data_IF_553584105578
#
_entry.id   IF_553584105578
#
_cell.length_a   1.000
_cell.length_b   1.000
_cell.length_c   1.000
_cell.angle_alpha   90.00
_cell.angle_beta   90.00
_cell.angle_gamma   90.00
#
_symmetry.space_group_name_H-M   'P 1'
#
loop_
_entity.id
_entity.type
_entity.pdbx_description
1 polymer ?
#
# COMPACT_ATOMS: atom_id res chain seq x y z
N UNK A 1 1.81 7.15 -34.47
CA UNK A 1 2.68 6.10 -33.35
C UNK A 1 2.62 6.57 -31.69
N UNK A 2 2.02 6.00 -31.18
CA UNK A 2 1.68 5.91 -29.59
C UNK A 2 3.33 5.81 -29.16
N UNK A 3 4.16 6.87 -28.67
CA UNK A 3 5.49 6.73 -27.84
C UNK A 3 4.90 5.17 -26.54
N UNK A 4 4.66 4.37 -26.38
CA UNK A 4 4.71 3.32 -25.45
C UNK A 4 5.69 4.53 -24.28
N UNK A 5 5.05 5.29 -23.41
CA UNK A 5 5.76 5.71 -22.03
C UNK A 5 6.15 4.42 -21.45
N UNK A 6 7.70 4.97 -20.74
CA UNK A 6 8.31 3.98 -20.08
C UNK A 6 7.64 4.01 -19.10
N UNK A 7 7.41 3.25 -18.43
CA UNK A 7 6.37 2.76 -16.75
C UNK A 7 7.39 2.63 -16.00
N UNK A 8 9.03 2.72 -16.43
CA UNK A 8 10.02 2.82 -15.35
C UNK A 8 10.65 4.50 -15.27
N UNK A 9 10.29 4.54 -13.64
CA UNK A 9 10.97 5.92 -13.38
C UNK A 9 12.32 5.83 -13.32
N UNK A 10 12.90 7.38 -14.03
CA UNK A 10 14.21 7.66 -14.13
C UNK A 10 15.13 7.73 -12.68
N UNK A 11 15.69 6.64 -12.46
CA UNK A 11 16.46 6.75 -11.07
C UNK A 11 17.14 8.16 -10.85
N UNK A 12 17.97 8.48 -11.82
CA UNK A 12 18.57 9.96 -11.92
C UNK A 12 17.77 11.00 -12.28
N UNK A 13 17.33 11.17 -12.52
CA UNK A 13 16.33 12.80 -12.81
C UNK A 13 15.39 12.40 -11.19
N UNK A 14 15.17 11.57 -10.24
CA UNK A 14 14.46 11.38 -9.02
C UNK A 14 15.25 11.83 -8.15
N UNK A 15 16.73 11.29 -8.46
CA UNK A 15 17.93 12.27 -7.79
C UNK A 15 17.99 13.76 -7.29
N UNK A 16 17.69 13.52 -8.45
CA UNK A 16 18.10 15.53 -9.53
C UNK A 16 16.87 15.97 -8.62
N UNK A 17 15.74 16.10 -8.61
CA UNK A 17 14.51 16.26 -8.14
C UNK A 17 14.62 16.24 -6.58
N UNK A 18 15.31 15.49 -6.16
CA UNK A 18 14.92 15.00 -4.48
C UNK A 18 16.13 16.12 -3.79
N UNK A 19 17.48 15.95 -4.18
CA UNK A 19 18.33 16.70 -4.53
C UNK A 19 18.31 18.28 -4.69
N UNK A 20 17.07 18.71 -5.53
CA UNK A 20 16.98 20.15 -5.50
C UNK A 20 15.84 20.77 -4.78
N UNK A 21 15.00 19.82 -4.29
CA UNK A 21 14.23 20.45 -3.04
C UNK A 21 14.89 20.63 -1.93
N UNK A 22 15.90 19.18 -1.64
CA UNK A 22 17.13 19.54 -0.14
C UNK A 22 17.32 20.55 0.16
N UNK A 23 17.71 21.34 -1.13
CA UNK A 23 18.89 22.65 -1.54
C UNK A 23 18.03 23.67 -1.30
N UNK A 24 16.78 23.79 -2.49
CA UNK A 24 16.04 24.65 -2.36
C UNK A 24 14.38 25.10 -2.08
N UNK A 25 14.56 24.32 -1.51
CA UNK A 25 12.74 23.57 -0.90
C UNK A 25 12.01 23.98 -1.95
N UNK A 26 12.41 23.94 -2.93
CA UNK A 26 10.94 24.25 -4.19
C UNK A 26 10.14 23.34 -4.16
N UNK A 27 8.69 24.17 -4.19
CA UNK A 27 7.34 23.14 -4.41
C UNK A 27 7.21 22.57 -5.63
N UNK A 28 8.34 22.75 -6.73
CA UNK A 28 7.70 22.41 -8.05
C UNK A 28 8.69 21.47 -7.79
N UNK A 29 9.90 21.37 -7.61
CA UNK A 29 10.88 20.31 -6.84
C UNK A 29 10.36 19.01 -6.33
N UNK A 30 9.97 19.38 -5.31
CA UNK A 30 8.72 18.60 -4.53
C UNK A 30 7.62 17.69 -5.11
N UNK A 31 6.92 18.66 -6.16
CA UNK A 31 5.94 18.11 -6.83
C UNK A 31 5.86 16.76 -7.60
N UNK A 32 7.42 17.03 -8.66
CA UNK A 32 7.94 16.32 -9.16
C UNK A 32 8.73 14.70 -8.65
N UNK A 33 9.53 14.96 -7.68
CA UNK A 33 9.44 14.12 -6.48
C UNK A 33 8.79 13.26 -6.59
N UNK A 34 7.63 13.92 -6.22
CA UNK A 34 6.65 13.20 -5.34
C UNK A 34 5.36 12.38 -6.25
N UNK A 35 5.49 12.87 -8.22
CA UNK A 35 4.81 12.66 -8.73
C UNK A 35 5.76 10.71 -9.20
N UNK A 36 6.99 10.92 -9.22
CA UNK A 36 7.79 10.04 -9.66
C UNK A 36 7.74 8.93 -8.28
N UNK A 37 7.66 9.14 -6.92
CA UNK A 37 7.63 8.14 -5.62
C UNK A 37 6.11 7.75 -6.16
N UNK A 38 5.06 8.42 -6.29
CA UNK A 38 3.60 7.66 -6.28
C UNK A 38 3.55 6.11 -7.64
N UNK A 39 4.36 6.94 -8.91
CA UNK A 39 4.72 6.23 -10.18
C UNK A 39 5.44 5.03 -9.33
N UNK A 40 6.38 4.88 -8.47
CA UNK A 40 7.01 4.03 -8.05
C UNK A 40 6.06 2.73 -7.17
N UNK A 41 4.76 3.31 -5.98
CA UNK A 41 4.09 3.38 -5.39
C UNK A 41 3.08 2.01 -6.24
N UNK A 42 2.50 2.70 -7.25
CA UNK A 42 1.64 1.64 -8.41
C UNK A 42 2.78 0.82 -8.73
N UNK A 43 3.46 0.84 -9.20
CA UNK A 43 4.60 -0.45 -9.82
C UNK A 43 4.56 -1.32 -8.38
N UNK A 44 5.26 -0.77 -7.57
CA UNK A 44 5.24 -1.98 -6.22
C UNK A 44 4.00 -2.72 -5.83
N UNK A 45 2.83 -2.03 -5.59
CA UNK A 45 1.73 -2.44 -5.11
C UNK A 45 1.02 -3.62 -6.12
N UNK A 46 1.47 -3.47 -7.60
CA UNK A 46 1.00 -4.85 -8.20
C UNK A 46 1.75 -6.22 -7.87
N UNK A 47 2.96 -5.97 -7.23
CA UNK A 47 3.69 -6.94 -6.69
C UNK A 47 2.84 -7.63 -5.49
N UNK A 48 2.00 -6.95 -4.64
CA UNK A 48 1.14 -7.70 -3.74
C UNK A 48 -0.56 -8.47 -4.07
N UNK A 49 -0.55 -8.34 -5.14
CA UNK A 49 -1.65 -9.39 -6.24
C UNK A 49 -2.68 -8.81 -5.64
N UNK A 50 -3.14 -7.63 -5.69
CA UNK A 50 -4.42 -7.00 -5.49
C UNK A 50 -5.58 -7.46 -6.28
N UNK A 51 -6.93 -7.78 -5.99
CA UNK A 51 -8.15 -8.36 -6.60
C UNK A 51 -8.78 -7.79 -6.97
N UNK A 52 -8.83 -6.20 -6.83
CA UNK A 52 -9.34 -5.32 -7.51
C UNK A 52 -8.88 -4.27 -7.90
N UNK A 53 -8.98 -2.86 -8.61
CA UNK A 53 -8.71 -1.57 -8.86
C UNK A 53 -8.63 -0.99 -7.90
N UNK A 54 -9.33 -1.11 -6.62
CA UNK A 54 -9.80 -0.39 -6.07
C UNK A 54 -8.96 -1.21 -4.36
N UNK A 55 -8.76 -2.29 -4.28
CA UNK A 55 -6.99 -2.70 -3.40
C UNK A 55 -6.33 -1.70 -3.89
N UNK A 56 -5.74 -1.90 -5.54
CA UNK A 56 -4.26 -1.71 -6.02
C UNK A 56 -4.24 -0.31 -5.60
N UNK A 57 -5.50 0.68 -5.84
CA UNK A 57 -5.29 2.26 -5.78
C UNK A 57 -5.33 2.41 -3.69
N UNK A 58 -6.20 1.18 -3.12
CA UNK A 58 -5.19 2.19 -1.81
C UNK A 58 -4.47 1.80 -1.35
N UNK A 59 -3.84 0.43 -1.32
CA UNK A 59 -2.31 -0.16 -1.61
C UNK A 59 -1.38 1.08 -2.03
N UNK A 60 -1.59 1.53 -3.45
CA UNK A 60 -0.86 2.68 -3.80
C UNK A 60 -0.85 3.84 -3.25
N UNK A 61 -2.00 4.12 -2.46
CA UNK A 61 -1.90 5.45 -1.90
C UNK A 61 -1.73 5.59 -0.75
N UNK A 62 -2.24 4.50 0.21
CA UNK A 62 -1.30 4.52 1.18
C UNK A 62 -0.10 4.58 1.85
N UNK A 63 0.77 3.48 0.53
CA UNK A 63 2.20 3.01 0.82
C UNK A 63 2.99 4.74 0.00
N UNK A 64 2.07 5.38 -0.82
CA UNK A 64 2.51 7.18 -1.51
C UNK A 64 2.55 8.08 -0.21
N UNK A 65 1.39 8.22 0.62
CA UNK A 65 1.09 8.54 1.76
C UNK A 65 2.54 8.45 3.31
N UNK A 66 2.46 7.43 3.34
CA UNK A 66 3.33 7.05 3.86
C UNK A 66 4.86 7.53 3.93
N UNK A 67 5.38 7.05 2.78
CA UNK A 67 6.70 7.60 2.55
C UNK A 67 6.26 9.00 2.22
N UNK A 68 5.78 9.87 1.84
CA UNK A 68 5.92 10.92 1.44
C UNK A 68 5.43 11.87 2.88
N UNK A 69 4.88 11.15 3.77
CA UNK A 69 5.17 11.65 5.74
C UNK A 69 6.15 11.54 5.92
N UNK A 70 7.45 10.38 5.79
CA UNK A 70 8.88 10.19 6.28
C UNK A 70 9.29 10.61 5.61
N UNK A 71 9.41 11.50 4.59
CA UNK A 71 10.32 12.18 3.66
C UNK A 71 10.45 13.72 4.35
N UNK A 72 8.98 13.99 4.24
CA UNK A 72 8.67 15.62 4.87
C UNK A 72 8.85 15.40 6.34
N UNK A 73 8.88 14.21 7.61
CA UNK A 73 9.45 14.31 8.39
C UNK A 73 10.83 14.18 8.80
N UNK A 74 11.40 14.18 7.79
CA UNK A 74 12.91 13.55 7.70
C UNK A 74 13.19 12.42 8.64
N UNK A 75 12.54 11.52 8.35
CA UNK A 75 12.58 9.98 8.68
C UNK A 75 12.76 9.01 7.59
N UNK A 76 12.90 9.54 6.64
CA UNK A 76 13.60 9.19 5.49
C UNK A 76 14.33 9.99 4.87
N UNK A 77 15.55 9.84 4.68
CA UNK A 77 16.08 10.82 4.70
C UNK A 77 17.70 10.05 3.24
N UNK A 78 17.53 11.16 1.99
CA UNK A 78 18.50 10.60 0.69
C UNK A 78 19.94 10.99 0.97
N UNK A 79 21.18 10.81 0.87
CA UNK A 79 21.83 11.10 1.02
C UNK A 79 23.19 10.96 -0.34
N UNK A 80 23.10 11.84 -1.53
CA UNK A 80 23.68 11.42 -2.67
C UNK A 80 24.92 10.82 -2.10
N UNK A 81 25.05 9.38 -3.02
CA UNK A 81 26.68 9.27 -2.84
C UNK A 81 27.05 7.51 -2.23
N UNK A 82 25.34 7.81 -0.89
CA UNK A 82 25.63 6.80 -0.13
C UNK A 82 24.72 5.66 -0.27
N UNK A 83 23.43 5.98 -1.27
CA UNK A 83 22.97 4.89 -1.00
C UNK A 83 21.66 4.84 -2.47
N UNK A 84 21.59 4.58 -3.71
CA UNK A 84 20.69 4.66 -4.58
C UNK A 84 19.01 4.97 -4.21
N UNK A 85 18.91 6.16 -4.72
CA UNK A 85 17.52 6.75 -4.71
C UNK A 85 16.42 5.50 -4.42
N UNK A 86 16.53 5.02 -5.84
CA UNK A 86 15.61 3.67 -5.88
C UNK A 86 15.35 2.58 -5.62
N UNK A 87 16.52 2.39 -4.29
CA UNK A 87 16.77 1.23 -3.69
C UNK A 87 15.71 1.88 -1.92
N UNK A 88 16.02 2.98 -2.12
CA UNK A 88 15.87 3.79 -0.25
C UNK A 88 14.16 3.35 -0.61
N UNK A 89 13.96 4.16 -1.49
CA UNK A 89 12.26 4.14 -1.74
C UNK A 89 11.43 2.74 -1.68
N UNK A 90 12.27 2.18 -2.99
CA UNK A 90 11.77 0.57 -3.31
C UNK A 90 11.53 0.26 -1.69
N UNK A 91 12.91 -0.18 -0.73
CA UNK A 91 12.66 -1.28 0.68
C UNK A 91 11.73 -0.41 1.25
N UNK A 92 11.39 0.84 1.28
CA UNK A 92 10.63 1.77 2.18
C UNK A 92 9.21 1.26 2.03
N UNK A 93 8.78 1.64 0.73
CA UNK A 93 7.17 1.41 0.46
C UNK A 93 7.01 -0.02 0.05
N UNK A 94 8.15 -1.19 0.18
CA UNK A 94 7.93 -2.75 0.29
C UNK A 94 7.27 -3.08 2.11
N UNK A 95 7.83 -2.36 2.53
CA UNK A 95 7.83 -2.48 4.03
C UNK A 95 6.51 -1.98 4.75
N UNK A 96 5.97 -0.74 3.85
CA UNK A 96 4.68 0.02 4.06
C UNK A 96 3.60 -1.32 3.49
N UNK A 97 3.74 -1.50 2.28
CA UNK A 97 3.14 -2.61 2.11
C UNK A 97 2.63 -4.02 2.73
N UNK A 98 3.93 -4.26 2.86
CA UNK A 98 4.29 -5.55 4.04
C UNK A 98 3.24 -5.49 5.35
N UNK A 99 3.81 -4.27 6.09
CA UNK A 99 3.10 -3.99 7.25
C UNK A 99 1.64 -4.00 7.32
N UNK A 100 0.61 -3.47 6.56
CA UNK A 100 -0.12 -3.36 6.36
C UNK A 100 -1.12 -4.82 6.05
N UNK A 101 -0.76 -5.49 4.70
CA UNK A 101 -1.09 -6.70 4.81
C UNK A 101 -0.86 -7.96 5.62
N UNK A 102 0.44 -7.71 6.73
CA UNK A 102 0.43 -8.63 8.01
C UNK A 102 -0.73 -8.04 8.98
N UNK A 103 -0.85 -7.11 9.01
CA UNK A 103 -2.18 -5.98 10.21
C UNK A 103 -3.22 -7.08 9.43
N UNK A 104 -3.71 -6.74 8.63
CA UNK A 104 -5.16 -7.34 8.26
C UNK A 104 -4.75 -8.82 8.63
N UNK A 105 -3.92 -9.37 7.78
CA UNK A 105 -4.14 -11.05 7.86
C UNK A 105 -4.00 -11.60 9.65
N UNK A 106 -3.43 -10.78 10.93
CA UNK A 106 -3.39 -10.81 12.18
C UNK A 106 -4.93 -10.44 12.29
N UNK A 107 -5.17 -9.48 11.53
CA UNK A 107 -6.94 -9.09 12.06
C UNK A 107 -8.23 -9.98 11.12
N UNK A 108 -8.32 -11.06 10.53
CA UNK A 108 -8.60 -11.64 9.95
C UNK A 108 -8.79 -13.10 10.44
N UNK A 109 -7.76 -13.66 11.37
CA UNK A 109 -6.69 -14.31 12.14
C UNK A 109 -7.78 -14.47 13.54
N UNK A 110 -7.59 -13.20 14.21
CA UNK A 110 -8.66 -12.81 14.91
C UNK A 110 -9.87 -12.89 14.91
N UNK A 111 -10.77 -12.63 13.73
CA UNK A 111 -11.98 -12.48 13.63
C UNK A 111 -12.61 -14.06 13.86
N UNK A 112 -11.55 -14.63 12.26
CA UNK A 112 -11.98 -15.88 12.68
C UNK A 112 -11.86 -16.63 14.34
N UNK A 113 -10.92 -16.00 14.98
CA UNK A 113 -10.97 -17.10 16.40
C UNK A 113 -11.99 -17.06 16.96
N UNK A 114 -12.60 -15.44 17.35
CA UNK A 114 -13.83 -15.25 17.49
C UNK A 114 -14.97 -15.18 17.41
N UNK A 115 -15.25 -15.80 15.92
CA UNK A 115 -16.12 -16.43 15.40
C UNK A 115 -16.54 -17.54 15.57
N UNK A 116 -15.00 -18.62 15.90
CA UNK A 116 -15.10 -20.20 16.15
C UNK A 116 -15.78 -19.96 17.53
N UNK A 117 -15.05 -18.92 18.66
CA UNK A 117 -15.42 -19.43 19.89
C UNK A 117 -17.26 -18.91 19.79
N UNK A 118 -17.89 -17.91 19.42
CA UNK A 118 -19.11 -17.57 19.07
C UNK A 118 -19.61 -18.93 19.13
N UNK A 119 -19.59 -19.93 17.84
CA UNK A 119 -20.06 -20.90 17.83
C UNK A 119 -19.88 -22.08 18.54
N UNK A 120 -18.52 -21.76 19.14
CA UNK A 120 -18.60 -23.06 19.84
C UNK A 120 -19.62 -22.95 21.45
N UNK A 121 -20.03 -21.52 21.78
CA UNK A 121 -20.74 -21.01 22.53
C UNK A 121 -22.31 -20.89 22.52
N UNK A 122 -22.29 -21.11 20.78
CA UNK A 122 -23.99 -21.21 20.54
C UNK A 122 -23.83 -22.69 19.23
N UNK A 123 -24.65 -23.92 19.56
CA UNK A 123 -24.27 -24.51 18.73
C UNK A 123 -25.55 -25.05 17.84
N UNK A 124 -26.59 -24.17 17.97
CA UNK A 124 -27.63 -24.02 17.44
C UNK A 124 -27.04 -23.29 16.23
N UNK A 125 -26.38 -22.46 15.92
CA UNK A 125 -25.72 -21.21 14.72
C UNK A 125 -25.13 -22.51 13.57
N UNK A 126 -24.03 -23.28 14.45
CA UNK A 126 -23.28 -24.42 13.66
C UNK A 126 -24.40 -24.76 12.99
N UNK A 127 -25.48 -25.94 14.07
CA UNK A 127 -26.18 -26.38 12.64
C UNK A 127 -26.96 -25.58 11.83
N UNK A 128 -27.60 -24.29 11.96
CA UNK A 128 -27.99 -23.80 10.79
C UNK A 128 -27.01 -23.30 10.13
N UNK A 129 -26.06 -23.15 10.01
CA UNK A 129 -24.85 -23.20 9.28
C UNK A 129 -24.39 -24.05 8.06
N UNK A 130 -24.55 -25.37 8.98
CA UNK A 130 -24.50 -26.61 8.27
C UNK A 130 -25.76 -27.06 7.01
N UNK A 131 -27.01 -26.48 7.35
CA UNK A 131 -28.18 -26.72 7.10
C UNK A 131 -28.73 -25.85 5.98
N UNK A 132 -27.61 -25.04 5.60
CA UNK A 132 -27.24 -23.88 4.63
C UNK A 132 -29.00 -23.32 4.29
N UNK A 133 -29.42 -22.80 5.44
CA UNK A 133 -31.00 -21.52 5.78
C UNK A 133 -30.23 -20.70 5.64
N UNK A 134 -28.54 -20.10 6.09
CA UNK A 134 -28.57 -18.72 6.20
C UNK A 134 -27.21 -18.09 4.77
N UNK A 135 -27.96 -18.30 3.68
CA UNK A 135 -27.07 -17.99 2.52
C UNK A 135 -27.49 -16.62 1.71
N UNK A 136 -29.20 -15.75 2.29
CA UNK A 136 -29.30 -14.75 1.83
C UNK A 136 -29.55 -13.32 2.82
N UNK A 137 -28.89 -13.25 3.96
CA UNK A 137 -29.05 -12.15 4.92
C UNK A 137 -27.85 -11.43 5.37
N UNK A 138 -26.78 -12.20 5.28
CA UNK A 138 -25.40 -11.24 5.32
C UNK A 138 -24.13 -11.04 3.92
N UNK A 139 -24.90 -10.56 3.06
CA UNK A 139 -24.00 -10.01 2.30
C UNK A 139 -24.28 -8.85 1.86
N UNK A 140 -25.41 -8.32 2.00
CA UNK A 140 -25.62 -7.04 1.73
C UNK A 140 -24.76 -6.01 2.76
N UNK A 141 -24.04 -6.11 3.72
CA UNK A 141 -22.81 -5.57 4.29
C UNK A 141 -21.58 -5.11 3.75
N UNK A 142 -21.31 -5.55 3.05
CA UNK A 142 -19.83 -4.83 2.17
C UNK A 142 -20.21 -3.89 1.92
N UNK A 143 -19.68 -2.44 2.08
CA UNK A 143 -19.42 -1.25 1.03
C UNK A 143 -19.26 -1.41 0.23
N UNK A 144 -19.49 -0.90 -0.75
CA UNK A 144 -19.14 -0.75 -2.26
C UNK A 144 -18.36 0.54 -2.36
#
# INVERSE_FOLDING_TARGET
MVKKSSHYVNSRELEEWWTGWLITMDMYAWDQMSAMIFKMCEGIATKFNPRTKEEHEEHSHDAFFLTMEKIRNGKLKFEPGRAPVFNLLTTTIYRHLFSKMNKENRRKKHHAKYMDRVLEDHPELQQAMRKNEVRQEFVDYAPQ
#
